data_IF_066506168673
#
_entry.id   IF_066506168673
#
_cell.length_a   1.000
_cell.length_b   1.000
_cell.length_c   1.000
_cell.angle_alpha   90.00
_cell.angle_beta   90.00
_cell.angle_gamma   90.00
#
_symmetry.space_group_name_H-M   'P 1'
#
loop_
_entity.id
_entity.type
_entity.pdbx_description
1 polymer ?
#
# COMPACT_ATOMS: atom_id res chain seq x y z
N UNK A 1 -9.86 -7.17 -9.08
CA UNK A 1 -10.17 -7.86 -7.76
C UNK A 1 -10.85 -6.93 -7.13
N UNK A 2 -11.33 -6.77 -5.90
CA UNK A 2 -11.25 -5.89 -4.81
C UNK A 2 -10.48 -5.62 -4.17
N UNK A 3 -9.84 -4.05 -3.36
CA UNK A 3 -8.94 -3.85 -2.29
C UNK A 3 -8.83 -5.36 -1.48
N UNK A 4 -7.74 -5.70 -1.72
CA UNK A 4 -7.37 -6.69 -0.35
C UNK A 4 -6.84 -6.13 0.86
N UNK A 5 -7.27 -6.71 2.40
CA UNK A 5 -6.78 -6.14 3.19
C UNK A 5 -6.58 -7.21 4.05
N UNK A 6 -5.00 -7.54 4.11
CA UNK A 6 -3.92 -8.98 4.98
C UNK A 6 -3.49 -8.17 5.80
N UNK A 7 -3.68 -9.34 7.29
CA UNK A 7 -2.39 -8.47 8.44
C UNK A 7 -1.63 -9.18 8.01
N UNK A 8 -0.39 -8.93 8.17
CA UNK A 8 0.96 -9.49 7.99
C UNK A 8 1.82 -10.77 8.93
N UNK A 9 1.77 -12.02 8.36
CA UNK A 9 2.48 -11.90 7.08
C UNK A 9 1.65 -12.12 5.83
N UNK A 10 0.74 -12.21 6.02
CA UNK A 10 -0.32 -12.67 4.59
C UNK A 10 -0.50 -12.31 3.55
N UNK A 11 -0.26 -10.81 3.78
CA UNK A 11 0.26 -9.90 2.31
C UNK A 11 1.40 -10.73 1.96
N UNK A 12 2.55 -10.71 2.74
CA UNK A 12 3.68 -11.49 1.68
C UNK A 12 3.60 -12.69 0.93
N UNK A 13 2.58 -13.13 1.32
CA UNK A 13 1.79 -14.73 0.82
C UNK A 13 1.12 -14.11 -0.07
N UNK A 14 0.34 -13.31 -0.30
CA UNK A 14 -0.30 -12.90 -1.22
C UNK A 14 0.29 -12.49 -2.59
N UNK A 15 1.21 -11.56 -2.22
CA UNK A 15 2.02 -10.88 -3.03
C UNK A 15 3.13 -11.56 -4.10
N UNK A 16 3.95 -12.77 -3.09
CA UNK A 16 4.87 -13.39 -3.39
C UNK A 16 4.66 -14.99 -3.96
N UNK A 17 3.06 -15.59 -3.95
CA UNK A 17 2.85 -16.65 -3.86
C UNK A 17 2.79 -17.45 -5.57
N UNK A 18 2.80 -18.67 -5.84
CA UNK A 18 3.11 -18.87 -7.16
C UNK A 18 1.79 -18.35 -8.04
N UNK A 19 0.10 -18.30 -6.89
CA UNK A 19 -0.35 -17.79 -7.77
C UNK A 19 -0.30 -16.18 -8.27
N UNK A 20 0.59 -15.81 -7.62
CA UNK A 20 0.26 -14.12 -7.43
C UNK A 20 0.52 -13.40 -9.15
N UNK A 21 -0.54 -12.30 -8.92
CA UNK A 21 -0.14 -11.86 -10.33
C UNK A 21 1.16 -11.53 -10.81
N UNK A 22 2.11 -11.06 -12.15
CA UNK A 22 3.24 -11.00 -12.29
C UNK A 22 2.94 -9.32 -11.92
N UNK A 23 2.26 -8.45 -12.00
CA UNK A 23 1.99 -6.80 -11.17
C UNK A 23 1.58 -7.05 -9.98
N UNK A 24 1.67 -7.09 -9.40
CA UNK A 24 1.42 -6.29 -7.65
C UNK A 24 1.45 -4.74 -7.10
N UNK A 25 0.04 -4.67 -6.39
CA UNK A 25 0.73 -3.28 -5.64
C UNK A 25 0.47 -3.44 -4.01
N UNK A 26 1.43 -2.98 -3.01
CA UNK A 26 1.09 -2.61 -2.09
C UNK A 26 0.90 -1.73 -1.61
N UNK A 27 -0.14 -1.06 -0.56
CA UNK A 27 -0.26 0.10 -0.27
C UNK A 27 -0.30 0.18 1.60
N UNK A 28 0.75 1.19 1.70
CA UNK A 28 1.05 0.74 3.29
C UNK A 28 -0.08 2.26 4.22
N UNK A 29 -0.82 1.99 4.69
CA UNK A 29 -1.83 3.25 5.13
C UNK A 29 -1.35 2.66 6.83
N UNK A 30 -1.53 3.85 8.03
CA UNK A 30 -1.54 3.91 8.92
C UNK A 30 -3.51 3.14 9.93
N UNK A 31 -3.50 2.69 10.48
CA UNK A 31 -4.25 1.89 11.16
C UNK A 31 -5.60 2.70 11.68
N UNK A 32 -6.83 2.31 10.94
CA UNK A 32 -7.80 3.00 11.47
C UNK A 32 -7.89 3.21 13.21
N UNK A 33 -8.31 3.91 13.81
CA UNK A 33 -8.33 4.73 14.94
C UNK A 33 -9.72 5.32 15.05
N UNK A 34 -10.75 5.40 15.85
CA UNK A 34 -11.58 5.89 16.41
C UNK A 34 -12.47 5.92 15.15
N UNK A 35 -12.82 5.07 14.36
CA UNK A 35 -13.02 5.19 13.09
C UNK A 35 -12.71 5.71 11.77
N UNK A 36 -11.17 6.35 11.85
CA UNK A 36 -10.87 7.00 11.00
C UNK A 36 -9.46 6.40 10.87
N UNK A 37 -8.45 6.31 9.77
CA UNK A 37 -6.99 6.59 9.47
C UNK A 37 -6.43 7.67 10.73
N UNK A 38 -5.59 7.47 11.23
CA UNK A 38 -4.98 8.33 12.06
C UNK A 38 -3.69 9.38 11.39
N UNK A 39 -3.54 8.85 10.77
CA UNK A 39 -2.43 9.77 9.40
C UNK A 39 -3.22 10.67 8.41
N UNK A 40 -3.81 11.89 8.60
CA UNK A 40 -4.22 12.57 7.55
C UNK A 40 -3.95 12.70 6.40
N UNK A 41 -2.99 12.11 6.04
CA UNK A 41 -2.54 12.05 4.23
C UNK A 41 -2.68 10.35 3.89
N UNK A 42 -3.05 9.74 4.84
CA UNK A 42 -3.27 8.20 4.27
C UNK A 42 -5.23 8.69 3.91
N UNK A 43 -5.82 9.57 4.84
CA UNK A 43 -6.90 9.76 4.13
C UNK A 43 -7.22 10.56 3.11
N UNK A 44 -6.60 11.82 3.01
CA UNK A 44 -6.28 12.33 1.98
C UNK A 44 -6.27 11.30 0.47
N UNK A 45 -5.45 10.47 0.28
CA UNK A 45 -5.80 9.32 -0.54
C UNK A 45 -6.16 8.29 -1.09
N UNK A 46 -7.28 8.55 0.29
CA UNK A 46 -8.24 7.12 0.40
C UNK A 46 -8.86 6.89 -0.84
N UNK A 47 -9.72 8.14 -1.43
CA UNK A 47 -10.72 7.77 -2.46
C UNK A 47 -9.57 7.79 -3.82
N UNK A 48 -8.92 8.21 -4.05
CA UNK A 48 -7.48 8.31 -4.99
C UNK A 48 -7.38 6.44 -5.09
N UNK A 49 -6.90 6.05 -4.21
CA UNK A 49 -6.25 4.80 -4.05
C UNK A 49 -7.99 3.50 -4.52
N UNK A 50 -8.96 3.65 -3.70
CA UNK A 50 -10.04 3.03 -4.10
C UNK A 50 -10.80 3.49 -5.62
N UNK A 51 -10.51 4.46 -6.47
CA UNK A 51 -10.29 4.25 -7.34
C UNK A 51 -9.82 3.85 -8.54
N UNK A 52 -8.67 3.31 -8.05
CA UNK A 52 -7.25 3.15 -8.89
C UNK A 52 -7.60 1.47 -8.58
N UNK A 53 -7.92 1.32 -7.81
CA UNK A 53 -7.60 -0.54 -7.44
C UNK A 53 -8.92 -1.56 -6.99
N UNK A 54 -9.49 -0.39 -6.62
CA UNK A 54 -11.02 -1.19 -5.85
C UNK A 54 -12.26 -1.78 -7.33
N UNK A 55 -12.15 -2.52 -7.91
CA UNK A 55 -12.80 -2.72 -8.90
C UNK A 55 -12.25 -4.35 -9.43
N UNK A 56 -12.94 -5.04 -10.44
CA UNK A 56 -12.97 -6.34 -10.83
C UNK A 56 -11.42 -6.14 -11.84
N UNK A 57 -11.41 -4.96 -12.56
CA UNK A 57 -10.87 -4.42 -14.05
C UNK A 57 -9.76 -3.84 -13.52
N UNK A 58 -9.17 -3.62 -12.69
CA UNK A 58 -8.29 -2.45 -11.98
C UNK A 58 -7.21 -3.64 -11.52
N UNK A 59 -5.85 -3.15 -11.78
CA UNK A 59 -4.74 -4.01 -11.27
C UNK A 59 -4.93 -4.35 -9.27
N UNK A 60 -4.03 -5.58 -9.12
CA UNK A 60 -4.11 -5.97 -7.99
C UNK A 60 -3.35 -5.18 -7.32
N UNK A 61 -3.92 -5.00 -5.76
CA UNK A 61 -3.36 -3.91 -4.74
C UNK A 61 -3.96 -4.84 -3.39
N UNK A 62 -2.89 -4.54 -2.74
CA UNK A 62 -3.07 -5.50 -0.91
C UNK A 62 -2.69 -3.89 0.01
N UNK A 63 -3.89 -3.77 0.69
CA UNK A 63 -3.74 -2.66 1.67
C UNK A 63 -3.05 -3.63 3.02
N UNK A 64 -1.72 -2.97 3.35
CA UNK A 64 -1.00 -3.11 4.76
C UNK A 64 -0.80 -2.06 5.81
N UNK A 65 -1.16 -2.23 7.09
CA UNK A 65 -1.90 -1.61 7.86
C UNK A 65 -0.47 -1.78 8.53
N UNK A 66 -0.08 -0.08 9.00
CA UNK A 66 1.67 -0.38 9.75
C UNK A 66 0.76 -0.39 11.58
N UNK A 67 0.26 -0.40 11.88
CA UNK A 67 -0.19 -0.28 12.97
C UNK A 67 -0.33 1.05 13.83
N UNK A 68 -0.64 1.48 14.78
CA UNK A 68 -1.32 2.40 15.62
C UNK A 68 0.58 3.39 15.45
N UNK A 69 0.54 4.68 15.93
CA UNK A 69 1.06 5.75 15.39
C UNK A 69 2.43 5.34 16.36
N UNK A 70 2.45 4.88 17.74
CA UNK A 70 3.47 4.34 18.87
C UNK A 70 4.24 3.51 18.02
N UNK A 71 4.13 2.15 17.33
CA UNK A 71 4.17 1.00 16.52
C UNK A 71 5.03 1.73 15.53
N UNK A 72 4.38 2.18 14.57
CA UNK A 72 4.61 3.23 13.81
C UNK A 72 6.28 3.77 13.59
N UNK A 73 6.33 4.29 14.88
CA UNK A 73 7.38 5.44 14.96
C UNK A 73 8.26 3.99 15.44
N UNK A 74 8.80 3.02 15.44
CA UNK A 74 10.05 2.39 16.26
C UNK A 74 10.19 1.69 14.91
N UNK A 75 11.39 1.76 15.06
CA UNK A 75 12.78 1.51 13.93
C UNK A 75 12.50 0.32 13.61
N UNK A 76 11.92 -0.94 14.62
CA UNK A 76 11.60 -2.27 13.93
C UNK A 76 10.25 -2.34 13.97
N UNK A 77 9.36 -1.85 13.14
CA UNK A 77 8.03 -1.59 12.87
C UNK A 77 8.53 -2.59 11.35
N UNK A 78 7.78 -3.75 11.23
CA UNK A 78 7.69 -4.19 10.01
C UNK A 78 7.39 -3.53 8.64
N UNK A 79 7.14 -2.89 7.90
CA UNK A 79 7.04 -1.96 7.18
C UNK A 79 8.09 -1.17 6.93
N UNK A 80 8.81 -0.90 8.11
CA UNK A 80 10.20 0.14 8.25
C UNK A 80 11.36 -0.95 7.94
N UNK A 81 11.13 -2.12 8.12
CA UNK A 81 12.00 -2.93 8.74
C UNK A 81 12.30 -3.83 7.17
N UNK A 82 11.22 -4.58 6.54
CA UNK A 82 11.21 -5.37 5.41
C UNK A 82 11.11 -4.29 4.00
N UNK A 83 10.25 -3.35 3.80
CA UNK A 83 10.17 -2.95 2.88
C UNK A 83 10.65 -1.01 2.86
N UNK A 84 11.33 -0.71 3.79
CA UNK A 84 12.04 0.45 3.92
C UNK A 84 11.39 1.30 3.38
N UNK A 85 9.88 1.62 4.26
CA UNK A 85 9.02 2.55 4.26
C UNK A 85 9.23 3.59 4.90
N UNK A 86 9.41 4.56 4.77
CA UNK A 86 9.80 5.87 5.71
C UNK A 86 8.38 6.35 6.03
N UNK A 87 7.41 6.84 5.37
CA UNK A 87 6.28 7.81 5.17
C UNK A 87 5.37 6.66 4.88
N UNK A 88 4.06 7.55 5.31
CA UNK A 88 2.70 6.60 4.92
C UNK A 88 1.90 8.17 4.97
N UNK A 89 1.04 8.07 3.73
CA UNK A 89 1.05 6.49 2.69
C UNK A 89 2.28 6.42 1.95
N UNK A 90 2.28 5.20 1.27
CA UNK A 90 3.00 4.99 0.57
C UNK A 90 2.19 3.62 -0.56
N UNK A 91 2.92 3.26 -1.80
CA UNK A 91 2.58 2.73 -2.73
C UNK A 91 3.43 1.87 -3.50
N UNK A 92 4.15 0.89 -3.24
CA UNK A 92 4.91 -0.27 -4.10
C UNK A 92 4.46 -0.65 -5.15
N UNK A 93 4.99 -0.69 -6.21
CA UNK A 93 4.87 -1.72 -7.42
C UNK A 93 5.44 -2.95 -7.47
N UNK A 94 4.91 -3.94 -7.16
CA UNK A 94 6.16 -5.23 -7.23
C UNK A 94 5.62 -5.83 -8.35
N UNK A 95 6.78 -6.28 -9.24
CA UNK A 95 6.88 -6.84 -10.24
C UNK A 95 7.64 -8.51 -10.23
N UNK A 96 6.92 -9.89 -10.23
CA UNK A 96 8.09 -10.51 -9.86
C UNK A 96 8.40 -10.54 -8.31
N UNK A 97 7.46 -9.95 -7.76
CA UNK A 97 7.74 -10.27 -6.09
C UNK A 97 8.92 -9.12 -5.59
N UNK A 98 9.71 -8.71 -6.66
CA UNK A 98 10.50 -7.05 -6.64
C UNK A 98 9.78 -6.18 -6.60
N UNK A 99 10.67 -4.77 -5.89
CA UNK A 99 10.25 -3.29 -6.27
C UNK A 99 10.70 -3.04 -7.22
N UNK A 100 9.64 -2.41 -8.71
CA UNK A 100 10.29 -1.97 -9.66
C UNK A 100 9.95 -0.03 -9.33
N UNK A 101 8.96 -0.08 -8.09
CA UNK A 101 8.62 1.73 -8.11
C UNK A 101 7.81 2.10 -6.94
N UNK A 102 8.10 3.10 -6.41
CA UNK A 102 7.21 3.67 -5.00
C UNK A 102 6.58 4.91 -5.68
N UNK A 103 5.31 5.18 -4.92
CA UNK A 103 4.95 6.60 -4.79
C UNK A 103 4.66 6.62 -2.91
N UNK A 104 5.36 8.53 -2.56
CA UNK A 104 4.82 8.61 -1.07
C UNK A 104 3.76 9.93 -0.95
N UNK A 105 3.06 9.65 0.03
CA UNK A 105 2.62 10.76 0.35
C UNK A 105 1.33 11.25 -0.37
N UNK A 106 2.54 13.03 -1.32
CA UNK A 106 1.27 13.73 -2.24
C UNK A 106 1.75 13.25 -3.44
N UNK A 107 2.61 12.58 -3.73
CA UNK A 107 3.02 11.67 -5.00
C UNK A 107 1.20 10.48 -5.84
N UNK A 108 0.88 10.21 -4.90
CA UNK A 108 0.02 9.46 -5.05
C UNK A 108 -1.54 10.50 -5.29
N UNK A 109 -1.76 11.80 -5.64
CA UNK A 109 -2.45 12.53 -5.55
C UNK A 109 -2.20 12.77 -7.33
N UNK A 110 -1.10 12.67 -7.55
CA UNK A 110 -0.76 13.33 -8.80
C UNK A 110 -0.84 12.41 -10.30
N UNK A 111 -2.28 12.68 -10.47
CA UNK A 111 -2.79 12.00 -11.68
C UNK A 111 -1.89 11.48 -12.77
N UNK A 112 -0.88 12.35 -12.74
CA UNK A 112 0.08 12.08 -14.20
C UNK A 112 0.84 11.07 -13.92
N UNK A 113 1.66 11.44 -12.39
CA UNK A 113 2.30 9.83 -11.90
C UNK A 113 1.79 9.09 -11.27
N UNK A 114 0.98 9.07 -11.37
CA UNK A 114 -0.42 7.65 -10.75
C UNK A 114 -0.46 7.14 -11.74
N UNK A 115 -0.81 7.71 -12.70
CA UNK A 115 -0.54 6.88 -14.22
C UNK A 115 0.44 6.40 -14.73
N UNK A 116 1.43 7.03 -14.78
CA UNK A 116 2.81 6.39 -15.52
C UNK A 116 3.31 5.51 -14.66
N UNK A 117 2.72 5.51 -13.05
CA UNK A 117 3.13 4.58 -12.25
C UNK A 117 2.55 3.04 -12.63
N UNK A 118 1.00 2.97 -12.57
CA UNK A 118 0.20 1.48 -13.08
C UNK A 118 0.38 1.69 -14.80
N UNK A 119 1.16 1.65 -15.33
CA UNK A 119 1.68 1.09 -16.64
C UNK A 119 2.55 0.12 -16.19
#
# INVERSE_FOLDING_TARGET
MPLQTAPYPHVFNTLNGPTAPPVSYIVFYSNIVDGQMWCPDCRAVEDVVKETFDAPDKPNAVIFWVGNRQEWRTPTNQARADWNVNSVPTILRLENGKETGRLVEDEILEKARLQAFLK
#
